data_IF_015576290554
#
_entry.id   IF_015576290554
#
_cell.length_a   1.000
_cell.length_b   1.000
_cell.length_c   1.000
_cell.angle_alpha   90.00
_cell.angle_beta   90.00
_cell.angle_gamma   90.00
#
_symmetry.space_group_name_H-M   'P 1'
#
loop_
_entity.id
_entity.type
_entity.pdbx_description
1 polymer ?
#
# COMPACT_ATOMS: atom_id res chain seq x y z
N UNK A 1 -11.56 21.76 5.52
CA UNK A 1 -11.19 20.97 6.93
C UNK A 1 -11.88 19.59 6.36
N UNK A 2 -10.20 18.84 6.67
CA UNK A 2 -10.86 17.52 5.81
C UNK A 2 -11.27 16.29 6.72
N UNK A 3 -11.72 15.76 7.09
CA UNK A 3 -13.19 14.74 7.18
C UNK A 3 -11.93 13.64 7.68
N UNK A 4 -10.78 13.38 8.93
CA UNK A 4 -10.09 12.05 9.64
C UNK A 4 -11.40 10.82 8.81
N UNK A 5 -10.16 10.64 7.96
CA UNK A 5 -10.63 8.76 7.61
C UNK A 5 -10.23 8.27 8.92
N UNK A 6 -11.41 7.77 9.26
CA UNK A 6 -10.49 6.67 10.57
C UNK A 6 -10.39 5.31 9.84
N UNK A 7 -9.60 4.93 9.74
CA UNK A 7 -9.80 3.58 9.26
C UNK A 7 -9.35 2.25 10.14
N UNK A 8 -10.90 1.60 10.75
CA UNK A 8 -10.60 1.07 12.28
C UNK A 8 -9.43 -0.14 11.80
N UNK A 9 -9.27 -0.44 11.04
CA UNK A 9 -8.05 -1.30 10.53
C UNK A 9 -7.47 -1.23 10.40
N UNK A 10 -6.08 -0.46 10.08
CA UNK A 10 -4.89 0.51 9.73
C UNK A 10 -4.40 0.91 11.02
N UNK A 11 -3.24 -0.04 11.27
CA UNK A 11 -2.16 0.19 11.87
C UNK A 11 -0.83 0.68 11.25
N UNK A 12 0.05 2.06 11.47
CA UNK A 12 1.23 2.32 11.05
C UNK A 12 2.21 0.95 12.19
N UNK A 13 2.93 0.50 10.71
CA UNK A 13 4.29 -0.28 11.22
C UNK A 13 5.62 0.57 11.16
N UNK A 14 6.64 0.28 10.77
CA UNK A 14 8.05 0.43 10.64
C UNK A 14 8.18 0.65 9.51
N UNK A 15 8.46 1.18 8.60
CA UNK A 15 9.60 0.91 7.39
C UNK A 15 10.23 0.20 6.89
N UNK A 16 10.28 -0.88 5.95
CA UNK A 16 11.45 -2.11 6.15
C UNK A 16 10.39 -3.27 5.19
N UNK A 17 8.70 -3.00 5.24
CA UNK A 17 8.10 -3.65 4.47
C UNK A 17 8.26 -3.75 3.08
N UNK A 18 8.86 -4.78 2.26
CA UNK A 18 8.65 -4.12 0.93
C UNK A 18 8.05 -5.71 0.02
N UNK A 19 6.95 -5.04 -0.92
CA UNK A 19 5.65 -5.82 -1.39
C UNK A 19 5.65 -5.54 -3.21
N UNK A 20 5.43 -6.83 -3.62
CA UNK A 20 5.38 -7.08 -5.00
C UNK A 20 3.76 -6.25 -5.28
N UNK A 21 3.64 -5.00 -6.21
CA UNK A 21 2.62 -4.64 -6.47
C UNK A 21 1.99 -4.72 -8.09
N UNK A 22 0.28 -5.20 -8.39
CA UNK A 22 0.48 -5.34 -9.76
C UNK A 22 -0.30 -3.94 -9.65
N UNK A 23 0.27 -3.06 -11.05
CA UNK A 23 -0.90 -1.98 -11.27
C UNK A 23 -1.21 -1.54 -12.28
N UNK A 24 -1.87 -0.36 -12.67
CA UNK A 24 -2.48 0.38 -14.29
C UNK A 24 -1.16 0.76 -14.63
N UNK A 25 -1.03 0.63 -16.07
CA UNK A 25 0.49 1.37 -16.95
C UNK A 25 -0.10 2.45 -17.08
N UNK A 26 0.73 3.64 -17.12
CA UNK A 26 0.10 4.46 -17.62
C UNK A 26 -0.24 6.05 -17.01
N UNK A 27 -0.57 5.93 -15.67
CA UNK A 27 -1.10 6.88 -14.94
C UNK A 27 -0.33 7.17 -14.06
N UNK A 28 -0.27 8.91 -13.69
CA UNK A 28 0.74 8.91 -12.88
C UNK A 28 0.62 8.47 -11.38
N UNK A 29 0.99 7.30 -11.22
CA UNK A 29 0.66 6.69 -9.78
C UNK A 29 0.67 5.15 -9.74
N UNK A 30 0.69 4.70 -8.76
CA UNK A 30 0.13 3.01 -8.50
C UNK A 30 -1.40 2.74 -8.36
N UNK A 31 -2.22 3.45 -9.47
CA UNK A 31 -3.83 3.43 -9.70
C UNK A 31 -3.99 1.90 -9.79
N UNK A 32 -5.03 1.63 -8.67
CA UNK A 32 -5.85 0.20 -8.74
C UNK A 32 -4.46 -0.52 -8.46
N UNK A 33 -3.82 -0.37 -7.74
CA UNK A 33 -2.53 -1.49 -6.92
C UNK A 33 -3.22 -2.33 -5.94
N UNK A 34 -2.71 -3.77 -6.49
CA UNK A 34 -2.62 -5.10 -5.59
C UNK A 34 -1.92 -5.37 -5.09
N UNK A 35 -1.78 -5.40 -3.89
CA UNK A 35 -0.23 -6.41 -3.16
C UNK A 35 -0.68 -7.70 -3.99
N UNK A 36 0.29 -7.93 -4.40
CA UNK A 36 0.95 -9.53 -5.14
C UNK A 36 1.37 -10.54 -4.16
N UNK A 37 2.41 -10.34 -3.94
CA UNK A 37 3.63 -10.74 -2.68
C UNK A 37 4.30 -9.63 -1.86
N UNK A 38 4.31 -9.96 -0.69
CA UNK A 38 5.17 -9.57 0.89
C UNK A 38 6.50 -10.43 0.41
N UNK A 39 7.57 -9.60 0.36
CA UNK A 39 9.23 -10.02 0.76
C UNK A 39 8.92 -9.87 2.17
N UNK A 40 9.67 -11.66 2.90
CA UNK A 40 9.66 -11.56 4.17
C UNK A 40 11.15 -11.62 4.13
N UNK A 41 11.57 -11.12 4.78
CA UNK A 41 13.04 -11.37 5.14
C UNK A 41 13.09 -12.67 6.56
N UNK A 42 13.90 -13.60 5.98
CA UNK A 42 14.22 -14.99 6.74
C UNK A 42 15.52 -13.77 7.73
#
# INVERSE_FOLDING_TARGET
MGIPIEKPNAQWIKPGLIGHVRFLKGEGGLRQATLTKVRDED
#
